data_IF_833046386025
#
_entry.id   IF_833046386025
#
_cell.length_a   1.000
_cell.length_b   1.000
_cell.length_c   1.000
_cell.angle_alpha   90.00
_cell.angle_beta   90.00
_cell.angle_gamma   90.00
#
_symmetry.space_group_name_H-M   'P 1'
#
loop_
_entity.id
_entity.type
_entity.pdbx_description
1 polymer ?
#
# COMPACT_ATOMS: atom_id res chain seq x y z
N UNK A 1 45.77 -1.89 -24.36
CA UNK A 1 45.74 -3.07 -23.99
C UNK A 1 43.97 -2.99 -23.99
N UNK A 2 43.36 -3.29 -24.81
CA UNK A 2 41.80 -3.32 -25.02
C UNK A 2 40.93 -4.32 -24.18
N UNK A 3 39.96 -3.43 -22.91
CA UNK A 3 39.09 -4.20 -22.54
C UNK A 3 37.83 -3.63 -23.14
N UNK A 4 37.34 -4.68 -24.57
CA UNK A 4 35.81 -4.53 -24.97
C UNK A 4 34.95 -5.06 -23.87
N UNK A 5 34.12 -3.91 -23.91
CA UNK A 5 33.27 -4.44 -23.09
C UNK A 5 32.18 -5.14 -23.59
N UNK A 6 31.92 -6.42 -24.25
CA UNK A 6 31.15 -7.44 -24.26
C UNK A 6 29.90 -7.43 -23.96
N UNK A 7 28.66 -6.29 -24.51
CA UNK A 7 27.66 -6.66 -24.89
C UNK A 7 26.81 -6.61 -24.03
N UNK A 8 26.09 -6.09 -24.17
CA UNK A 8 24.67 -5.68 -23.04
C UNK A 8 23.68 -6.68 -23.81
N UNK A 9 23.89 -7.45 -24.58
CA UNK A 9 22.73 -8.61 -24.76
C UNK A 9 23.33 -10.04 -24.54
N UNK A 10 24.47 -10.19 -24.89
CA UNK A 10 25.24 -11.73 -24.83
C UNK A 10 25.18 -12.18 -22.74
N UNK A 11 25.18 -11.03 -22.26
CA UNK A 11 25.13 -11.48 -20.80
C UNK A 11 23.51 -12.51 -20.17
N UNK A 12 22.52 -11.54 -21.09
CA UNK A 12 21.00 -12.35 -20.85
C UNK A 12 20.35 -13.74 -21.72
N UNK A 13 21.84 -14.00 -22.58
CA UNK A 13 21.43 -15.27 -23.64
C UNK A 13 21.70 -16.44 -22.13
N UNK A 14 21.06 -17.41 -22.68
CA UNK A 14 21.44 -19.11 -22.00
C UNK A 14 23.10 -19.43 -22.62
N UNK A 15 23.52 -19.88 -21.59
CA UNK A 15 25.06 -20.44 -21.95
C UNK A 15 25.01 -21.78 -21.99
N UNK A 16 23.97 -22.10 -21.82
CA UNK A 16 23.93 -23.90 -22.35
C UNK A 16 23.99 -24.25 -23.82
N UNK A 17 24.04 -25.50 -24.35
CA UNK A 17 24.32 -26.30 -25.49
C UNK A 17 22.96 -27.01 -25.91
N UNK A 18 22.46 -27.12 -26.65
CA UNK A 18 21.22 -27.71 -27.37
C UNK A 18 21.72 -29.30 -27.15
N UNK A 19 20.56 -30.27 -27.64
CA UNK A 19 20.51 -31.44 -27.90
C UNK A 19 21.48 -31.55 -29.35
N UNK A 20 21.64 -30.73 -30.26
CA UNK A 20 22.43 -30.91 -31.13
C UNK A 20 23.80 -30.40 -31.01
N UNK A 21 24.16 -29.63 -30.07
CA UNK A 21 25.81 -29.01 -29.49
C UNK A 21 25.48 -27.49 -29.55
N UNK A 22 24.69 -27.55 -30.67
CA UNK A 22 24.72 -25.65 -30.93
C UNK A 22 24.38 -24.48 -29.36
N UNK A 23 25.02 -23.41 -29.78
CA UNK A 23 24.79 -22.24 -28.38
C UNK A 23 23.20 -22.14 -28.51
N UNK A 24 22.90 -22.00 -27.22
CA UNK A 24 21.07 -22.03 -27.21
C UNK A 24 21.05 -20.55 -27.18
N UNK A 25 20.07 -19.64 -28.29
CA UNK A 25 19.56 -18.68 -28.36
C UNK A 25 18.59 -17.95 -27.72
N UNK A 26 18.85 -18.77 -26.65
CA UNK A 26 17.37 -18.58 -25.59
C UNK A 26 17.99 -17.62 -24.48
N UNK A 27 16.83 -16.60 -23.94
CA UNK A 27 16.98 -15.83 -22.90
C UNK A 27 17.43 -16.71 -20.96
N UNK A 28 18.43 -15.86 -20.36
CA UNK A 28 18.39 -16.60 -19.48
C UNK A 28 17.29 -16.63 -18.41
N UNK A 29 17.02 -17.47 -17.18
CA UNK A 29 16.12 -17.01 -16.36
C UNK A 29 16.94 -16.20 -15.30
N UNK A 30 16.23 -15.27 -14.95
CA UNK A 30 16.74 -14.42 -13.50
C UNK A 30 16.26 -14.49 -12.21
N UNK A 31 16.66 -14.49 -11.17
CA UNK A 31 16.44 -14.81 -9.97
C UNK A 31 16.00 -13.73 -9.13
N UNK A 32 15.44 -13.80 -7.97
CA UNK A 32 15.14 -12.47 -7.06
C UNK A 32 15.32 -13.01 -5.56
N UNK A 33 16.02 -12.63 -4.97
CA UNK A 33 16.83 -11.68 -4.80
C UNK A 33 18.14 -13.03 -5.59
N UNK A 34 19.07 -12.06 -5.86
CA UNK A 34 20.41 -13.08 -6.22
C UNK A 34 21.36 -13.53 -5.41
N UNK A 35 20.81 -14.26 -4.27
CA UNK A 35 21.54 -15.37 -3.51
C UNK A 35 21.65 -16.76 -4.06
N UNK A 36 20.65 -17.06 -4.87
CA UNK A 36 20.63 -18.21 -5.62
C UNK A 36 21.61 -18.61 -6.57
N UNK A 37 22.47 -19.38 -6.91
CA UNK A 37 23.21 -20.06 -7.98
C UNK A 37 22.40 -20.05 -9.07
N UNK A 38 23.27 -18.21 -10.36
CA UNK A 38 22.64 -18.49 -11.11
C UNK A 38 22.97 -19.63 -12.26
N UNK A 39 21.94 -20.19 -12.84
CA UNK A 39 22.11 -21.32 -13.59
C UNK A 39 22.85 -21.11 -14.96
N UNK A 40 22.78 -19.80 -15.34
CA UNK A 40 23.30 -19.33 -16.50
C UNK A 40 22.01 -19.27 -17.62
N UNK A 41 20.86 -20.19 -17.47
CA UNK A 41 19.94 -21.07 -18.61
C UNK A 41 18.60 -20.84 -18.56
N UNK A 42 18.28 -20.81 -19.54
CA UNK A 42 16.82 -20.81 -20.17
C UNK A 42 16.07 -21.45 -19.26
N UNK A 43 14.51 -21.55 -19.50
CA UNK A 43 13.68 -22.18 -18.88
C UNK A 43 14.08 -23.62 -19.04
N UNK A 44 13.99 -23.79 -21.25
CA UNK A 44 14.25 -25.00 -21.37
C UNK A 44 15.48 -25.65 -21.29
N UNK A 45 16.55 -25.17 -21.04
CA UNK A 45 17.95 -25.89 -20.58
C UNK A 45 17.98 -26.06 -18.86
N UNK A 46 17.27 -25.70 -18.04
CA UNK A 46 17.26 -26.15 -16.62
C UNK A 46 16.81 -27.06 -16.16
N UNK A 47 17.85 -27.73 -15.64
CA UNK A 47 17.82 -29.12 -14.87
C UNK A 47 17.15 -29.47 -13.60
N UNK A 48 16.37 -30.40 -13.49
CA UNK A 48 15.03 -30.81 -12.59
C UNK A 48 15.49 -29.79 -11.47
N UNK A 49 16.21 -30.15 -10.50
CA UNK A 49 16.56 -29.12 -9.53
C UNK A 49 16.43 -27.82 -9.57
N UNK A 50 17.45 -27.28 -10.37
CA UNK A 50 16.98 -25.71 -11.08
C UNK A 50 15.94 -25.13 -10.99
N UNK A 51 14.85 -26.31 -12.11
CA UNK A 51 13.67 -25.57 -12.74
C UNK A 51 13.14 -26.09 -11.12
N UNK A 52 12.71 -26.88 -10.00
CA UNK A 52 12.10 -26.79 -9.01
C UNK A 52 12.37 -25.77 -8.29
N UNK A 53 13.54 -25.16 -7.82
CA UNK A 53 13.98 -24.19 -7.29
C UNK A 53 13.56 -23.02 -8.17
N UNK A 54 13.58 -22.89 -9.05
CA UNK A 54 12.52 -21.59 -10.17
C UNK A 54 11.11 -21.34 -10.33
N UNK A 55 10.63 -22.71 -9.85
CA UNK A 55 9.16 -22.80 -9.68
C UNK A 55 9.10 -22.57 -8.21
N UNK A 56 9.62 -22.86 -7.10
CA UNK A 56 9.34 -22.39 -6.02
C UNK A 56 9.55 -20.55 -5.29
N UNK A 57 10.77 -20.78 -6.39
CA UNK A 57 10.46 -18.94 -5.91
C UNK A 57 10.21 -17.97 -6.46
N UNK A 58 9.49 -18.48 -8.05
CA UNK A 58 8.47 -17.98 -8.50
C UNK A 58 6.75 -18.08 -7.71
N UNK A 59 6.88 -19.25 -7.18
CA UNK A 59 5.69 -19.08 -5.95
C UNK A 59 5.87 -18.64 -4.63
N UNK A 60 6.90 -18.52 -4.38
CA UNK A 60 7.00 -17.09 -3.30
C UNK A 60 7.11 -16.25 -3.60
N UNK A 61 7.29 -15.45 -4.46
CA UNK A 61 7.13 -14.28 -5.13
C UNK A 61 5.79 -13.86 -5.50
N UNK A 62 4.90 -14.72 -5.87
CA UNK A 62 3.46 -14.48 -5.82
C UNK A 62 2.74 -14.54 -4.91
N UNK A 63 3.24 -15.42 -3.95
CA UNK A 63 2.56 -15.33 -2.32
C UNK A 63 3.08 -14.04 -1.64
N UNK A 64 4.18 -13.71 -1.82
CA UNK A 64 4.77 -12.36 -1.35
C UNK A 64 3.99 -11.01 -1.77
N UNK A 65 3.49 -11.02 -2.82
CA UNK A 65 3.08 -9.96 -3.94
C UNK A 65 1.81 -9.75 -3.68
N UNK A 66 1.29 -11.29 -3.32
CA UNK A 66 -0.43 -11.67 -3.33
C UNK A 66 -0.93 -10.32 -2.37
N UNK A 67 -0.62 -9.94 -0.72
CA UNK A 67 -1.17 -8.80 -0.32
C UNK A 67 -1.19 -7.51 -1.42
N UNK A 68 -0.45 -6.92 -1.90
CA UNK A 68 -0.27 -6.33 -2.81
C UNK A 68 -1.11 -6.12 -3.90
N UNK A 69 -1.07 -7.34 -4.70
CA UNK A 69 -2.18 -7.58 -5.54
C UNK A 69 -3.85 -7.26 -5.29
N UNK A 70 -3.90 -7.64 -3.89
CA UNK A 70 -5.03 -7.84 -3.75
C UNK A 70 -5.88 -6.48 -3.21
N UNK A 71 -4.53 -5.84 -2.68
CA UNK A 71 -5.12 -4.41 -2.07
C UNK A 71 -5.06 -3.32 -3.56
N UNK A 72 -4.32 -3.83 -4.25
CA UNK A 72 -4.56 -2.80 -5.65
C UNK A 72 -5.79 -3.09 -6.42
N UNK A 73 -6.32 -4.81 -6.31
CA UNK A 73 -7.28 -5.03 -7.02
C UNK A 73 -8.72 -4.37 -6.18
N UNK A 74 -8.69 -4.25 -4.64
CA UNK A 74 -9.56 -3.74 -4.45
C UNK A 74 -9.90 -1.98 -4.33
N UNK A 75 -8.22 -1.38 -4.39
CA UNK A 75 -8.12 -0.42 -4.66
C UNK A 75 -9.21 0.07 -6.54
N UNK A 76 -8.60 -0.48 -7.16
CA UNK A 76 -8.93 -0.49 -8.86
C UNK A 76 -10.54 -0.62 -8.56
N UNK A 77 -11.21 -1.46 -7.48
CA UNK A 77 -12.80 -1.69 -6.97
C UNK A 77 -13.38 -0.51 -6.58
N UNK A 78 -12.35 0.32 -6.16
CA UNK A 78 -12.91 1.38 -4.98
C UNK A 78 -12.73 1.01 -3.80
N UNK A 79 -12.50 0.40 -3.46
CA UNK A 79 -12.18 -0.07 -1.93
C UNK A 79 -10.25 -0.08 -1.31
N UNK A 80 -10.88 1.34 -0.29
CA UNK A 80 -9.52 1.69 0.79
C UNK A 80 -8.52 0.64 0.91
N UNK A 81 -7.39 -0.10 0.76
CA UNK A 81 -6.28 -0.93 0.64
C UNK A 81 -6.14 -1.23 1.95
N UNK A 82 -6.60 -0.60 3.19
CA UNK A 82 -6.71 -0.82 4.50
C UNK A 82 -7.56 -2.22 5.07
N UNK A 83 -9.00 -2.28 3.68
CA UNK A 83 -9.71 -3.18 3.92
C UNK A 83 -9.21 -4.73 3.78
N UNK A 84 -7.95 -4.85 3.17
CA UNK A 84 -7.63 -5.08 2.89
C UNK A 84 -6.49 -6.73 3.89
N UNK A 85 -6.00 -5.77 4.69
CA UNK A 85 -5.49 -6.33 5.81
C UNK A 85 -6.11 -6.85 6.82
N UNK A 86 -5.39 -8.04 7.31
CA UNK A 86 -5.50 -8.97 8.31
C UNK A 86 -5.58 -7.66 9.51
N UNK A 87 -6.53 -8.42 10.40
CA UNK A 87 -6.79 -7.61 11.78
C UNK A 87 -5.88 -8.20 12.74
N UNK A 88 -5.57 -7.40 13.64
CA UNK A 88 -4.06 -7.19 15.14
C UNK A 88 -4.51 -8.67 15.40
N UNK A 89 -2.74 -9.24 15.28
CA UNK A 89 -2.92 -10.49 15.10
C UNK A 89 -2.37 -10.69 16.87
N UNK A 90 -2.23 -9.82 17.73
CA UNK A 90 -1.67 -9.61 19.36
C UNK A 90 -3.09 -9.30 20.05
N UNK A 91 -3.77 -9.14 21.34
CA UNK A 91 -4.06 -8.57 22.40
C UNK A 91 -3.36 -7.39 22.41
N UNK A 92 -4.33 -6.46 22.37
CA UNK A 92 -3.85 -4.85 22.80
C UNK A 92 -3.67 -4.91 23.91
N UNK A 93 -2.77 -4.80 24.62
CA UNK A 93 -2.11 -4.56 26.16
C UNK A 93 -3.00 -3.07 26.33
N UNK A 94 -3.62 -2.56 27.54
CA UNK A 94 -3.78 -1.31 28.07
C UNK A 94 -3.34 -0.19 27.57
N UNK A 95 -1.91 -0.48 27.72
CA UNK A 95 -1.03 0.26 28.60
C UNK A 95 -0.35 1.80 27.26
N UNK A 96 -0.78 1.42 25.84
CA UNK A 96 0.05 2.44 24.69
C UNK A 96 -1.22 2.85 23.62
N UNK A 97 -1.56 4.00 24.15
CA UNK A 97 -1.68 5.27 22.86
C UNK A 97 -1.90 4.77 21.38
N UNK A 98 -1.71 5.84 20.34
CA UNK A 98 -1.85 5.75 18.80
C UNK A 98 -0.92 4.33 18.07
N UNK A 99 -0.07 3.65 18.64
CA UNK A 99 0.33 2.73 18.95
C UNK A 99 0.22 1.60 18.07
N UNK A 100 -1.01 0.93 18.70
CA UNK A 100 -1.72 -0.16 17.46
C UNK A 100 -1.94 0.29 15.89
N UNK A 101 -1.92 1.39 16.21
CA UNK A 101 -2.94 2.17 14.23
C UNK A 101 -2.10 2.33 13.77
N UNK A 102 -0.27 2.36 14.07
CA UNK A 102 0.49 3.06 13.13
C UNK A 102 1.50 1.54 12.98
N UNK A 103 1.70 0.43 14.36
CA UNK A 103 1.77 -0.60 14.06
C UNK A 103 1.10 -1.21 13.09
N UNK A 104 -0.40 -1.51 12.82
CA UNK A 104 -1.35 -2.26 12.01
C UNK A 104 -0.74 -1.52 10.44
N UNK A 105 -0.64 -0.15 10.32
CA UNK A 105 -0.62 0.34 9.29
C UNK A 105 0.79 -0.13 8.54
N UNK A 106 1.67 -0.48 9.56
CA UNK A 106 3.44 -0.42 9.19
C UNK A 106 3.65 0.47 8.32
N UNK A 107 3.60 2.30 8.13
CA UNK A 107 4.05 3.13 7.10
C UNK A 107 3.10 2.63 5.84
N UNK A 108 2.37 1.79 5.80
CA UNK A 108 1.43 1.93 4.47
C UNK A 108 0.10 2.54 4.47
N UNK A 109 0.09 3.61 3.11
CA UNK A 109 -1.38 4.88 3.11
C UNK A 109 -2.56 3.54 3.31
N UNK A 110 -3.15 3.98 4.24
CA UNK A 110 -4.67 3.50 4.14
C UNK A 110 -5.76 3.39 3.23
N UNK A 111 -5.30 4.29 2.17
CA UNK A 111 -6.14 3.93 0.95
C UNK A 111 -5.52 3.86 -0.06
N UNK A 112 -3.88 3.55 -0.36
CA UNK A 112 -3.58 2.93 -1.89
C UNK A 112 -2.56 2.04 -1.39
N UNK A 113 -2.18 1.79 -0.11
CA UNK A 113 -1.18 0.80 0.53
C UNK A 113 0.20 1.31 0.19
N UNK A 114 0.72 2.47 -0.31
CA UNK A 114 1.53 2.59 -0.50
C UNK A 114 2.68 2.63 0.69
N UNK A 115 3.84 1.61 1.22
CA UNK A 115 4.92 2.45 1.77
C UNK A 115 5.56 3.36 1.83
N UNK A 116 5.28 4.93 2.79
CA UNK A 116 5.91 6.11 2.57
C UNK A 116 5.71 7.18 3.50
N UNK A 117 6.17 8.46 3.86
CA UNK A 117 6.22 9.07 4.93
C UNK A 117 4.29 9.47 5.12
N UNK A 118 4.06 9.37 6.08
CA UNK A 118 2.56 9.06 6.30
C UNK A 118 2.06 10.67 7.09
N UNK A 119 0.67 11.41 7.07
CA UNK A 119 0.53 12.21 7.24
C UNK A 119 -0.93 11.85 8.60
N UNK A 120 -1.78 12.30 9.67
CA UNK A 120 -2.22 11.58 10.28
C UNK A 120 -3.41 12.28 9.73
N UNK A 121 -4.31 11.43 9.56
CA UNK A 121 -5.56 11.84 8.82
C UNK A 121 -6.81 11.90 9.61
N UNK A 122 -7.87 12.47 9.71
CA UNK A 122 -8.68 12.57 10.80
C UNK A 122 -10.06 13.25 10.62
N UNK A 123 -11.06 12.78 11.09
CA UNK A 123 -12.27 14.15 10.76
C UNK A 123 -12.74 15.21 11.26
N UNK A 124 -12.71 16.05 10.73
CA UNK A 124 -12.81 17.17 10.59
C UNK A 124 -13.99 17.89 12.04
N UNK A 125 -14.95 17.07 12.13
CA UNK A 125 -16.47 16.83 12.38
C UNK A 125 -15.95 16.26 13.78
N UNK A 126 -15.39 15.47 13.92
CA UNK A 126 -15.60 14.89 15.42
C UNK A 126 -14.40 15.52 16.27
N UNK A 127 -12.94 15.39 15.38
CA UNK A 127 -11.70 15.90 15.78
C UNK A 127 -11.07 14.19 15.50
N UNK A 128 -11.66 13.14 15.39
CA UNK A 128 -10.86 12.12 15.91
C UNK A 128 -10.46 11.75 14.54
N UNK A 129 -9.02 10.85 14.97
CA UNK A 129 -7.78 10.41 13.81
C UNK A 129 -8.82 8.39 13.43
N UNK A 130 -8.39 9.18 11.71
CA UNK A 130 -9.26 7.99 11.00
C UNK A 130 -8.01 7.07 10.96
N UNK A 131 -6.28 7.88 10.35
CA UNK A 131 -5.50 6.67 10.03
C UNK A 131 -4.67 7.94 9.52
N UNK A 132 -3.24 6.83 9.01
CA UNK A 132 -2.18 7.39 7.97
C UNK A 132 -2.77 7.38 6.83
N UNK A 133 -2.20 8.01 5.68
CA UNK A 133 -2.41 8.51 4.49
C UNK A 133 -0.91 9.39 3.75
N UNK A 134 -0.90 8.86 2.70
CA UNK A 134 0.05 9.90 2.19
C UNK A 134 -0.26 10.79 1.67
N UNK A 135 0.85 12.30 1.48
CA UNK A 135 0.19 13.35 1.12
C UNK A 135 -0.96 13.58 -0.08
N UNK A 136 -0.74 12.56 -1.07
CA UNK A 136 -1.38 13.02 -1.91
C UNK A 136 -2.69 12.37 -1.73
N UNK A 137 -3.05 11.03 -1.01
CA UNK A 137 -4.08 10.59 -0.70
C UNK A 137 -4.77 11.53 0.08
N UNK A 138 -3.83 11.96 1.35
CA UNK A 138 -4.80 12.84 2.09
C UNK A 138 -5.05 13.82 1.30
N UNK A 139 -4.75 15.03 0.79
CA UNK A 139 -5.11 16.01 0.02
C UNK A 139 -6.51 15.63 -1.00
N UNK A 140 -6.50 14.82 -1.46
CA UNK A 140 -7.48 14.14 -2.09
C UNK A 140 -8.47 13.71 -1.49
N UNK A 141 -8.44 13.51 0.10
CA UNK A 141 -9.51 12.74 0.92
C UNK A 141 -10.31 13.87 1.32
N UNK A 142 -9.55 15.40 1.55
CA UNK A 142 -10.56 16.50 1.75
C UNK A 142 -11.14 16.97 0.57
N UNK A 143 -11.17 16.36 -0.83
CA UNK A 143 -11.77 17.39 -1.68
C UNK A 143 -12.38 16.31 -2.62
N UNK A 144 -12.58 14.55 -2.43
CA UNK A 144 -13.10 14.17 -3.77
C UNK A 144 -14.10 13.39 -2.79
N UNK A 145 -15.31 12.79 -3.78
CA UNK A 145 -16.32 12.15 -2.98
C UNK A 145 -15.96 10.70 -3.78
N UNK A 146 -14.77 10.67 -4.70
CA UNK A 146 -14.90 9.33 -5.04
C UNK A 146 -14.91 8.08 -4.08
N UNK A 147 -16.02 6.95 -5.05
CA UNK A 147 -15.85 5.93 -3.58
C UNK A 147 -15.11 5.30 -3.11
N UNK A 148 -13.50 5.40 -3.12
CA UNK A 148 -12.81 5.22 -2.46
C UNK A 148 -12.64 5.72 -0.91
N UNK A 149 -12.85 7.27 -1.27
CA UNK A 149 -12.64 8.43 -0.04
C UNK A 149 -13.87 7.91 0.79
N UNK A 150 -15.05 7.91 0.08
CA UNK A 150 -16.49 7.69 1.25
C UNK A 150 -16.50 6.26 1.82
N UNK A 151 -16.00 5.25 1.42
CA UNK A 151 -15.54 4.00 2.09
C UNK A 151 -14.75 4.02 3.11
N UNK A 152 -13.50 4.81 2.64
CA UNK A 152 -12.35 4.98 3.85
C UNK A 152 -12.56 5.91 4.97
N UNK A 153 -14.02 7.00 4.55
CA UNK A 153 -14.53 7.88 5.85
C UNK A 153 -15.24 6.95 6.83
N UNK A 154 -16.00 6.14 5.98
CA UNK A 154 -17.09 4.61 6.69
C UNK A 154 -16.41 3.36 7.13
N UNK A 155 -15.31 3.63 7.46
CA UNK A 155 -14.20 2.30 7.68
C UNK A 155 -13.27 2.60 7.60
N UNK A 156 -12.59 3.63 8.07
CA UNK A 156 -11.24 3.70 8.25
C UNK A 156 -10.16 2.89 9.47
N UNK A 157 -9.35 3.11 9.48
CA UNK A 157 -7.80 2.67 10.34
C UNK A 157 -8.52 2.37 11.72
N UNK A 158 -8.63 3.56 11.61
CA UNK A 158 -9.34 3.41 13.64
C UNK A 158 -10.69 2.73 14.33
N UNK A 159 -11.32 3.17 12.62
CA UNK A 159 -12.84 2.66 12.99
C UNK A 159 -12.41 1.11 12.90
N UNK A 160 -11.58 0.43 12.33
CA UNK A 160 -11.52 -0.93 12.09
C UNK A 160 -10.79 -1.45 13.16
N UNK A 161 -9.81 -0.67 13.95
CA UNK A 161 -9.45 -1.31 15.25
C UNK A 161 -10.22 -0.78 16.60
N UNK A 162 -11.15 -0.17 16.31
CA UNK A 162 -12.27 0.57 17.49
C UNK A 162 -11.41 1.88 18.29
N UNK A 163 -10.33 2.36 18.30
CA UNK A 163 -9.67 3.66 18.30
C UNK A 163 -10.18 5.19 17.87
N UNK A 164 -10.33 5.53 19.75
CA UNK A 164 -11.54 6.65 19.56
C UNK A 164 -10.36 8.12 20.16
N UNK A 165 -9.37 8.14 18.96
CA UNK A 165 -8.39 9.05 19.97
C UNK A 165 -8.34 10.16 18.86
N UNK A 166 -7.83 11.31 19.81
CA UNK A 166 -8.35 13.28 18.86
C UNK A 166 -6.90 13.48 18.37
N UNK A 167 -6.76 13.66 17.45
CA UNK A 167 -6.26 14.72 16.42
C UNK A 167 -5.36 15.35 17.23
N UNK A 168 -3.84 15.70 17.39
CA UNK A 168 -3.44 16.56 17.86
C UNK A 168 -2.95 17.29 16.75
N UNK A 169 -3.44 18.89 17.16
CA UNK A 169 -2.72 19.62 16.19
C UNK A 169 -1.55 20.26 16.06
N UNK A 170 -0.32 20.16 15.56
CA UNK A 170 0.89 20.46 16.11
C UNK A 170 0.96 22.47 15.76
N UNK A 171 0.02 23.14 15.10
CA UNK A 171 -0.29 24.41 14.73
C UNK A 171 -0.80 25.28 15.99
N UNK A 172 -2.16 24.47 16.40
CA UNK A 172 -2.58 24.90 17.64
C UNK A 172 -2.02 24.55 18.80
N UNK A 173 -1.15 23.39 18.55
CA UNK A 173 -0.84 22.78 19.94
C UNK A 173 -1.75 22.30 21.06
N UNK A 174 -3.12 21.84 20.69
CA UNK A 174 -4.25 21.49 20.76
C UNK A 174 -4.76 20.12 20.63
N UNK A 175 -5.61 19.28 21.72
CA UNK A 175 -6.41 18.59 20.39
C UNK A 175 -7.39 18.76 19.97
N UNK A 176 -7.64 18.27 18.96
CA UNK A 176 -9.04 18.73 17.93
C UNK A 176 -10.04 18.52 18.28
N UNK A 177 -10.71 19.62 19.27
CA UNK A 177 -12.45 19.50 19.42
C UNK A 177 -13.54 19.43 17.80
N UNK A 178 -14.31 18.54 18.30
CA UNK A 178 -15.43 18.15 17.40
C UNK A 178 -15.96 19.90 16.87
N UNK A 179 -16.59 19.52 15.55
CA UNK A 179 -16.53 20.92 15.09
C UNK A 179 -18.50 21.37 15.72
N UNK A 180 -18.67 22.79 16.26
CA UNK A 180 -20.18 22.73 16.50
C UNK A 180 -21.29 22.20 15.69
N UNK A 181 -21.99 21.75 16.28
CA UNK A 181 -23.49 21.42 15.22
C UNK A 181 -23.83 22.77 14.17
N UNK A 182 -24.24 21.92 13.24
CA UNK A 182 -24.60 22.73 12.02
C UNK A 182 -25.17 23.79 12.95
N UNK A 183 -25.13 25.47 12.68
CA UNK A 183 -25.50 26.35 13.12
C UNK A 183 -27.10 26.33 12.36
N UNK A 184 -28.09 26.94 12.81
CA UNK A 184 -29.60 26.92 12.46
C UNK A 184 -29.49 27.98 10.83
N UNK A 185 -29.46 27.36 9.74
CA UNK A 185 -29.25 27.60 8.41
C UNK A 185 -30.23 28.86 8.46
N UNK A 186 -31.45 28.84 9.04
CA UNK A 186 -32.45 30.12 9.01
C UNK A 186 -31.98 31.10 10.05
N UNK A 187 -30.87 31.01 11.05
CA UNK A 187 -30.49 32.26 11.74
C UNK A 187 -29.24 33.88 10.84
N UNK A 188 -29.52 33.39 9.74
CA UNK A 188 -28.32 34.61 9.00
C UNK A 188 -28.81 34.12 7.71
N UNK A 189 -29.96 34.14 7.08
CA UNK A 189 -30.94 33.76 6.14
C UNK A 189 -30.99 35.64 5.73
N UNK A 190 -30.40 35.98 4.57
CA UNK A 190 -30.96 37.15 4.03
C UNK A 190 -32.25 37.81 3.74
N UNK A 191 -32.91 36.55 3.47
CA UNK A 191 -34.40 36.30 2.69
C UNK A 191 -35.33 35.96 4.17
N UNK A 192 -34.68 36.67 5.85
CA UNK A 192 -35.95 36.31 6.32
C UNK A 192 -36.21 37.75 6.49
N UNK A 193 -37.01 38.02 6.09
CA UNK A 193 -38.05 39.42 6.19
C UNK A 193 -38.47 39.62 4.50
N UNK A 194 -38.20 39.12 3.81
CA UNK A 194 -39.31 39.52 2.91
C UNK A 194 -39.97 38.65 2.68
N UNK A 195 -41.69 38.70 3.25
CA UNK A 195 -43.02 38.36 3.00
C UNK A 195 -42.93 38.43 1.82
N UNK A 196 -43.56 36.96 1.48
CA UNK A 196 -44.31 36.70 0.31
C UNK A 196 -45.43 36.47 0.89
#
# INVERSE_FOLDING_TARGET
MNGSPETGRAAHLCTRTTLQGNPCAGYRVHWYPRHLPDPKACTGHLTRTERQAFEDDKLRRGEAALPLQLARGLFLNGHPACWSWPPLGYELDEEWGTTPLWGWQAGRCAICGRKTVLVTDHDHRTGLIRGGLCSRCNTAEGLSNAPVFVRYRDRNPASVLGIRQRYWDPIEKAYAQPAPPPGDPWKNNPMKGIGL
#
